data_IF_219024682433
#
_entry.id   IF_219024682433
#
_cell.length_a   1.000
_cell.length_b   1.000
_cell.length_c   1.000
_cell.angle_alpha   90.00
_cell.angle_beta   90.00
_cell.angle_gamma   90.00
#
_symmetry.space_group_name_H-M   'P 1'
#
loop_
_entity.id
_entity.type
_entity.pdbx_description
1 polymer ?
#
# COMPACT_ATOMS: atom_id res chain seq x y z
N UNK A 1 28.63 22.00 -20.56
CA UNK A 1 28.01 22.17 -19.05
C UNK A 1 27.60 23.15 -18.36
N UNK A 2 25.91 22.93 -18.92
CA UNK A 2 25.05 24.18 -18.11
C UNK A 2 23.61 23.78 -17.64
N UNK A 3 23.70 22.47 -17.28
CA UNK A 3 22.12 22.03 -17.10
C UNK A 3 22.13 22.00 -15.19
N UNK A 4 23.59 21.74 -14.50
CA UNK A 4 22.94 22.11 -13.05
C UNK A 4 22.77 23.62 -12.64
N UNK A 5 23.10 24.75 -13.64
CA UNK A 5 22.88 25.82 -13.15
C UNK A 5 21.42 26.71 -13.30
N UNK A 6 20.47 25.55 -13.98
CA UNK A 6 19.37 26.42 -14.32
C UNK A 6 18.68 25.60 -12.76
N UNK A 7 18.68 24.39 -12.34
CA UNK A 7 18.08 23.85 -11.24
C UNK A 7 18.50 24.94 -10.09
N UNK A 8 19.07 25.27 -9.83
CA UNK A 8 19.56 26.68 -8.92
C UNK A 8 18.35 27.22 -8.77
N UNK A 9 17.56 27.64 -9.42
CA UNK A 9 16.36 29.03 -9.45
C UNK A 9 15.16 28.07 -9.12
N UNK A 10 15.03 27.03 -8.56
CA UNK A 10 14.00 26.21 -8.48
C UNK A 10 14.33 26.12 -6.49
N UNK A 11 13.06 26.21 -5.95
CA UNK A 11 13.01 25.85 -4.60
C UNK A 11 13.33 24.88 -4.35
N UNK A 12 13.04 23.55 -4.92
CA UNK A 12 13.17 22.36 -5.07
C UNK A 12 13.91 21.54 -6.01
N UNK A 13 14.62 21.13 -5.92
CA UNK A 13 15.91 19.97 -6.99
C UNK A 13 14.81 19.07 -7.71
N UNK A 14 14.54 18.89 -8.96
CA UNK A 14 14.07 17.58 -9.54
C UNK A 14 14.63 16.34 -9.95
N UNK A 15 15.74 16.65 -8.78
CA UNK A 15 16.50 15.25 -8.44
C UNK A 15 15.61 14.14 -7.46
N UNK A 16 15.19 13.19 -8.07
CA UNK A 16 14.62 11.67 -7.75
C UNK A 16 15.38 11.20 -6.55
N UNK A 17 15.11 11.37 -5.29
CA UNK A 17 15.41 10.33 -4.20
C UNK A 17 14.15 9.40 -3.84
N UNK A 18 14.11 8.60 -4.18
CA UNK A 18 13.45 6.97 -3.84
C UNK A 18 14.38 5.88 -3.69
N UNK A 19 13.87 5.73 -2.60
CA UNK A 19 15.09 4.79 -1.86
C UNK A 19 14.56 2.97 -2.87
N UNK A 20 13.54 3.27 -3.58
CA UNK A 20 12.81 2.17 -4.21
C UNK A 20 12.43 3.03 -5.95
N UNK A 21 13.10 1.78 -6.77
CA UNK A 21 12.82 2.40 -7.89
C UNK A 21 11.66 2.48 -8.70
N UNK A 22 10.39 1.96 -7.75
CA UNK A 22 9.41 1.79 -7.84
C UNK A 22 8.27 3.10 -7.87
N UNK A 23 8.18 4.54 -7.25
CA UNK A 23 7.91 5.40 -7.03
C UNK A 23 8.68 6.49 -7.78
N UNK A 24 9.63 6.20 -8.60
CA UNK A 24 10.39 7.16 -8.91
C UNK A 24 9.40 8.37 -9.87
N UNK A 25 8.87 7.71 -10.52
CA UNK A 25 7.37 8.55 -11.15
C UNK A 25 6.67 9.61 -10.78
N UNK A 26 5.92 8.72 -9.59
CA UNK A 26 5.26 9.39 -8.35
C UNK A 26 5.39 10.97 -7.90
N UNK A 27 7.00 10.35 -7.88
CA UNK A 27 7.87 11.41 -6.60
C UNK A 27 8.64 12.59 -7.84
N UNK A 28 8.50 12.17 -8.31
CA UNK A 28 9.11 13.24 -9.84
C UNK A 28 8.26 13.97 -10.08
N UNK A 29 6.72 13.54 -10.31
CA UNK A 29 5.91 13.78 -10.35
C UNK A 29 4.61 15.23 -9.59
N UNK A 30 4.83 14.88 -8.53
CA UNK A 30 4.83 15.72 -6.81
C UNK A 30 6.21 16.83 -6.89
N UNK A 31 7.35 16.48 -7.00
CA UNK A 31 8.43 17.41 -7.11
C UNK A 31 7.96 18.65 -8.24
N UNK A 32 7.50 18.26 -9.67
CA UNK A 32 7.32 18.85 -10.57
C UNK A 32 6.08 19.97 -10.01
N UNK A 33 4.94 19.52 -9.48
CA UNK A 33 4.15 19.76 -8.96
C UNK A 33 4.59 20.69 -7.73
N UNK A 34 5.00 20.74 -6.91
CA UNK A 34 5.74 21.57 -6.05
C UNK A 34 6.86 22.54 -6.50
N UNK A 35 7.30 23.07 -7.70
CA UNK A 35 7.50 23.89 -8.51
C UNK A 35 7.14 24.13 -9.79
N UNK A 36 5.93 23.91 -9.90
CA UNK A 36 5.59 24.25 -11.48
C UNK A 36 5.56 25.11 -11.89
N UNK A 37 5.03 26.72 -10.76
CA UNK A 37 4.77 27.63 -11.20
C UNK A 37 6.54 28.53 -11.27
N UNK A 38 7.49 28.01 -10.62
CA UNK A 38 8.76 28.49 -11.06
C UNK A 38 9.31 27.68 -12.29
N UNK A 39 8.48 26.81 -12.91
CA UNK A 39 9.37 25.99 -13.94
C UNK A 39 9.39 27.17 -15.35
N UNK A 40 8.43 28.20 -15.18
CA UNK A 40 8.25 29.12 -16.33
C UNK A 40 9.48 29.96 -16.82
N UNK A 41 9.94 30.23 -15.17
CA UNK A 41 11.26 31.06 -15.26
C UNK A 41 12.96 29.94 -15.53
N UNK A 42 12.51 28.98 -15.57
CA UNK A 42 13.76 28.03 -16.31
C UNK A 42 14.13 27.34 -17.35
N UNK A 43 12.44 26.94 -18.00
CA UNK A 43 12.17 26.35 -19.60
C UNK A 43 13.19 27.57 -20.48
N UNK A 44 13.55 26.54 -21.64
CA UNK A 44 13.66 27.51 -22.67
C UNK A 44 12.83 27.38 -23.24
N UNK A 45 12.88 28.29 -24.09
CA UNK A 45 12.14 28.84 -25.21
C UNK A 45 11.37 27.49 -26.10
N UNK A 46 12.06 26.67 -26.64
CA UNK A 46 11.46 25.48 -27.28
C UNK A 46 10.42 24.28 -26.02
N UNK A 47 10.58 24.61 -24.84
CA UNK A 47 9.55 23.64 -23.88
C UNK A 47 8.39 24.26 -23.46
N UNK A 48 8.61 25.93 -23.72
CA UNK A 48 7.31 26.51 -23.02
C UNK A 48 6.46 25.94 -23.51
N UNK A 49 5.87 26.22 -24.77
CA UNK A 49 4.73 25.76 -25.60
C UNK A 49 4.48 24.17 -25.00
N UNK A 50 5.37 23.10 -24.64
CA UNK A 50 5.10 21.80 -24.31
C UNK A 50 4.26 22.08 -22.79
N UNK A 51 5.15 22.61 -22.04
CA UNK A 51 4.89 23.10 -20.54
C UNK A 51 3.28 23.80 -20.33
N UNK A 52 2.91 24.70 -21.28
CA UNK A 52 1.79 25.42 -21.69
C UNK A 52 0.48 24.33 -21.87
N UNK A 53 0.84 22.95 -22.09
CA UNK A 53 -0.36 22.47 -22.30
C UNK A 53 -0.36 21.38 -20.95
N UNK A 54 0.36 21.42 -20.05
CA UNK A 54 0.24 20.41 -18.68
C UNK A 54 -1.08 21.02 -18.53
N UNK A 55 -2.12 19.77 -17.57
CA UNK A 55 -3.34 20.88 -17.15
C UNK A 55 -2.62 20.40 -15.66
N UNK A 56 -2.20 21.16 -14.93
CA UNK A 56 -1.55 21.49 -13.62
C UNK A 56 -2.48 20.64 -12.59
N UNK A 57 -3.87 21.18 -12.94
CA UNK A 57 -5.44 20.68 -12.02
C UNK A 57 -5.31 18.88 -11.90
N UNK A 58 -5.34 18.41 -13.05
CA UNK A 58 -5.38 17.28 -13.20
C UNK A 58 -4.18 16.59 -13.07
N UNK A 59 -3.34 17.11 -13.00
CA UNK A 59 -1.79 16.67 -12.83
C UNK A 59 -2.05 16.28 -10.58
N UNK A 60 -2.48 17.38 -10.19
CA UNK A 60 -2.51 17.01 -8.82
C UNK A 60 -3.40 16.87 -8.40
N UNK A 61 -4.92 16.62 -9.12
CA UNK A 61 -5.37 14.74 -9.10
C UNK A 61 -5.11 13.51 -8.97
N UNK A 62 -3.80 13.61 -10.07
CA UNK A 62 -3.51 12.20 -10.21
C UNK A 62 -2.23 11.85 -8.95
N UNK A 63 -1.69 13.01 -8.28
CA UNK A 63 -0.65 13.17 -7.75
C UNK A 63 -1.74 13.06 -6.28
N UNK A 64 -2.89 13.17 -6.03
CA UNK A 64 -3.65 13.11 -5.15
C UNK A 64 -4.05 11.77 -5.03
N UNK A 65 -4.69 10.80 -5.84
CA UNK A 65 -4.67 9.78 -6.27
C UNK A 65 -3.61 8.71 -5.90
N UNK A 66 -3.13 9.04 -6.54
CA UNK A 66 -1.75 8.30 -6.27
C UNK A 66 -1.25 7.81 -4.98
N UNK A 67 -0.69 9.14 -4.32
CA UNK A 67 -0.74 8.62 -2.43
C UNK A 67 -0.83 7.67 -2.14
N UNK A 68 -1.92 7.50 -1.91
CA UNK A 68 -2.36 5.86 -1.03
C UNK A 68 -1.64 4.60 -1.48
N UNK A 69 -1.02 4.49 -2.89
CA UNK A 69 -0.14 3.32 -2.85
C UNK A 69 0.82 4.21 -2.55
N UNK A 70 1.46 5.17 -2.82
CA UNK A 70 2.72 5.01 -1.95
C UNK A 70 2.85 5.16 -0.13
N UNK A 71 1.76 5.67 -0.06
CA UNK A 71 1.64 5.11 1.99
C UNK A 71 1.49 3.72 1.86
N UNK A 72 0.65 2.74 1.41
CA UNK A 72 1.11 1.38 0.99
C UNK A 72 2.24 0.61 1.20
N UNK A 73 2.99 1.07 -0.14
CA UNK A 73 4.30 0.91 -0.25
C UNK A 73 5.23 1.22 0.99
N UNK A 74 5.09 1.85 1.29
CA UNK A 74 6.22 2.59 2.70
C UNK A 74 5.66 1.39 3.85
N UNK A 75 4.51 1.33 4.35
CA UNK A 75 4.04 0.49 5.54
C UNK A 75 4.22 -0.89 4.95
N UNK A 76 4.38 -1.54 3.88
CA UNK A 76 4.73 -2.76 3.39
C UNK A 76 6.17 -2.85 2.99
N UNK A 77 7.51 -1.84 2.90
CA UNK A 77 8.52 -1.88 3.28
C UNK A 77 9.25 -1.62 4.52
N UNK A 78 8.40 -1.77 5.73
CA UNK A 78 8.71 -1.84 6.95
C UNK A 78 9.37 -3.12 7.43
N UNK A 79 10.66 -2.86 7.20
CA UNK A 79 11.26 -3.97 7.90
C UNK A 79 11.68 -4.24 9.94
N UNK A 80 10.98 -3.18 10.53
CA UNK A 80 11.21 -3.41 11.21
C UNK A 80 10.06 -4.22 11.98
N UNK A 81 8.51 -4.60 12.06
CA UNK A 81 7.44 -5.30 12.18
C UNK A 81 7.30 -5.69 11.17
N UNK A 82 6.87 -7.33 11.21
CA UNK A 82 5.88 -8.04 10.79
C UNK A 82 4.67 -7.43 9.68
N UNK A 83 5.07 -7.61 8.79
CA UNK A 83 3.98 -6.72 7.62
C UNK A 83 2.67 -7.64 6.48
N UNK A 84 3.36 -8.96 6.82
CA UNK A 84 2.44 -10.27 6.35
C UNK A 84 1.05 -9.87 6.54
N UNK A 85 0.57 -9.93 7.43
CA UNK A 85 -0.81 -9.58 7.88
C UNK A 85 -1.75 -8.42 7.43
N UNK A 86 -0.50 -7.44 6.86
CA UNK A 86 -1.40 -5.87 5.82
C UNK A 86 -1.63 -6.63 5.02
N UNK A 87 -0.82 -7.65 4.35
CA UNK A 87 -1.54 -7.81 2.68
C UNK A 87 -2.48 -7.54 2.43
N UNK A 88 -2.90 -8.31 2.72
CA UNK A 88 -4.72 -8.27 2.66
C UNK A 88 -5.35 -7.68 2.35
N UNK A 89 -5.41 -6.73 3.86
CA UNK A 89 -6.45 -5.55 4.15
C UNK A 89 -5.89 -4.25 3.47
N UNK A 90 -4.37 -4.21 2.91
CA UNK A 90 -3.93 -2.81 2.50
C UNK A 90 -4.38 -3.55 0.82
N UNK A 91 -4.00 -4.56 0.34
CA UNK A 91 -4.96 -4.82 -1.68
C UNK A 91 -6.16 -4.17 -1.51
N UNK A 92 -7.03 -4.25 -0.38
CA UNK A 92 -8.41 -4.10 -0.72
C UNK A 92 -8.72 -2.86 -0.67
N UNK A 93 -8.07 -2.38 0.82
CA UNK A 93 -7.40 -0.55 0.71
C UNK A 93 -6.95 -0.17 -0.51
N UNK A 94 -6.54 -0.88 -1.43
CA UNK A 94 -6.12 -0.01 -3.18
C UNK A 94 -7.40 -0.47 -3.85
N UNK A 95 -8.26 -1.51 -3.86
CA UNK A 95 -8.92 -1.82 -5.07
C UNK A 95 -10.23 -0.99 -4.78
N UNK A 96 -10.50 -0.97 -2.97
CA UNK A 96 -11.49 -0.09 -2.76
C UNK A 96 -10.98 1.65 -3.17
N UNK A 97 -10.13 2.28 -3.19
CA UNK A 97 -9.30 3.24 -4.00
C UNK A 97 -9.87 3.42 -5.16
N UNK A 98 -9.45 2.50 -6.34
CA UNK A 98 -9.78 2.01 -7.07
C UNK A 98 -11.16 2.23 -8.03
N UNK A 99 -12.53 2.05 -6.70
CA UNK A 99 -13.65 2.42 -7.23
C UNK A 99 -14.22 3.72 -8.51
N UNK A 100 -14.65 3.39 -9.45
CA UNK A 100 -14.80 4.42 -10.73
C UNK A 100 -15.78 5.05 -9.96
N UNK A 101 -15.70 6.63 -9.85
CA UNK A 101 -16.82 7.56 -9.13
C UNK A 101 -17.38 7.89 -10.87
N UNK A 102 -18.39 8.39 -11.08
CA UNK A 102 -19.05 9.16 -12.44
C UNK A 102 -18.55 10.46 -12.57
N UNK A 103 -18.46 11.18 -11.59
CA UNK A 103 -17.36 12.44 -11.55
C UNK A 103 -15.95 12.36 -11.54
N UNK A 104 -15.81 11.51 -11.74
CA UNK A 104 -13.96 11.34 -11.81
C UNK A 104 -13.85 12.17 -13.42
N UNK A 105 -12.84 12.70 -13.31
CA UNK A 105 -12.25 13.27 -15.00
C UNK A 105 -11.67 11.71 -15.93
N UNK A 106 -11.70 11.83 -17.06
CA UNK A 106 -11.63 10.58 -17.78
C UNK A 106 -10.08 9.87 -17.76
N UNK A 107 -9.34 10.94 -17.65
CA UNK A 107 -7.89 10.39 -17.41
C UNK A 107 -7.83 9.89 -16.11
N UNK A 108 -8.66 10.21 -14.98
CA UNK A 108 -8.75 9.61 -13.51
C UNK A 108 -9.20 8.21 -13.72
N UNK A 109 -10.56 7.58 -14.29
CA UNK A 109 -11.49 6.85 -14.56
C UNK A 109 -10.38 5.54 -15.51
N UNK A 110 -9.42 6.05 -16.27
CA UNK A 110 -8.70 5.22 -17.19
C UNK A 110 -7.22 4.86 -16.47
N UNK A 111 -6.51 5.66 -15.41
CA UNK A 111 -5.59 5.78 -14.17
C UNK A 111 -6.21 4.20 -13.11
N UNK A 112 -7.60 5.01 -12.79
CA UNK A 112 -8.05 4.03 -11.58
C UNK A 112 -8.20 2.21 -12.27
N UNK A 113 -8.91 2.68 -13.39
CA UNK A 113 -9.11 0.88 -14.30
C UNK A 113 -7.85 0.17 -14.64
N UNK A 114 -6.58 1.09 -14.82
CA UNK A 114 -5.20 0.29 -14.98
C UNK A 114 -4.85 -0.63 -13.92
N UNK A 115 -4.82 0.67 -13.02
CA UNK A 115 -3.85 -0.14 -11.63
C UNK A 115 -5.37 -1.21 -10.94
N UNK A 116 -6.33 -1.29 -11.10
CA UNK A 116 -7.74 -2.14 -10.11
C UNK A 116 -7.08 -3.43 -10.80
N UNK A 117 -6.86 -3.38 -12.57
CA UNK A 117 -6.40 -4.52 -13.45
C UNK A 117 -5.01 -5.17 -12.51
N UNK A 118 -4.47 -4.17 -12.46
CA UNK A 118 -2.84 -4.46 -12.21
C UNK A 118 -2.73 -5.44 -10.94
N UNK A 119 -3.48 -4.49 -9.92
CA UNK A 119 -3.66 -5.15 -8.49
C UNK A 119 -4.28 -6.18 -9.00
N UNK A 120 -5.66 -6.48 -9.47
CA UNK A 120 -5.96 -8.09 -9.44
C UNK A 120 -5.20 -8.99 -9.90
N UNK A 121 -4.28 -8.94 -11.11
CA UNK A 121 -3.51 -10.22 -11.79
C UNK A 121 -2.28 -9.97 -11.49
N UNK A 122 -1.38 -9.04 -10.74
CA UNK A 122 0.03 -8.91 -10.29
C UNK A 122 0.11 -9.38 -8.77
N UNK A 123 -1.07 -8.84 -7.95
CA UNK A 123 -1.36 -9.03 -6.67
C UNK A 123 -1.64 -9.99 -6.18
N UNK A 124 -1.08 -11.10 -6.17
CA UNK A 124 -1.61 -12.40 -6.22
C UNK A 124 -1.45 -12.85 -4.22
N UNK A 125 -2.52 -13.24 -4.18
CA UNK A 125 -2.79 -13.52 -2.56
C UNK A 125 -2.64 -15.61 -2.30
N UNK A 126 -1.70 -15.58 -1.84
CA UNK A 126 -1.40 -16.99 -1.01
C UNK A 126 -2.12 -17.27 0.28
N UNK A 127 -2.54 -18.05 0.63
CA UNK A 127 -3.41 -18.50 1.53
C UNK A 127 -2.41 -18.36 2.71
N UNK A 128 -1.23 -17.83 2.94
CA UNK A 128 -0.56 -17.34 4.04
C UNK A 128 -0.74 -15.96 4.73
N UNK A 129 -1.10 -15.28 3.71
CA UNK A 129 -2.19 -14.10 3.77
C UNK A 129 -3.02 -13.84 4.33
N UNK A 130 -3.98 -14.69 4.14
CA UNK A 130 -5.39 -14.92 4.63
C UNK A 130 -5.38 -15.02 6.18
N UNK A 131 -4.56 -16.32 6.31
CA UNK A 131 -4.24 -17.01 7.77
C UNK A 131 -3.77 -15.74 8.62
N UNK A 132 -2.64 -15.10 8.42
CA UNK A 132 -1.99 -14.58 8.73
C UNK A 132 -2.78 -12.75 9.18
N UNK A 133 -3.59 -12.40 8.23
CA UNK A 133 -4.34 -11.38 8.52
C UNK A 133 -5.45 -11.68 9.54
N UNK A 134 -6.84 -13.00 9.05
CA UNK A 134 -6.99 -13.42 9.82
C UNK A 134 -6.81 -13.63 11.34
N UNK A 135 -5.77 -14.25 11.92
CA UNK A 135 -5.23 -14.58 13.34
C UNK A 135 -4.86 -13.41 13.89
N UNK A 136 -4.94 -12.00 12.81
CA UNK A 136 -3.99 -10.99 14.25
C UNK A 136 -4.86 -9.91 14.55
N UNK A 137 -5.28 -9.62 15.95
CA UNK A 137 -6.47 -9.64 16.13
C UNK A 137 -7.02 -8.04 16.54
N UNK A 138 -6.20 -6.91 15.43
CA UNK A 138 -6.52 -5.72 15.15
C UNK A 138 -7.55 -6.28 13.71
N UNK A 139 -7.71 -7.76 13.06
CA UNK A 139 -8.77 -7.62 11.74
C UNK A 139 -9.79 -8.55 12.07
N UNK A 140 -10.28 -8.95 13.16
CA UNK A 140 -11.35 -9.07 13.85
C UNK A 140 -12.47 -9.00 13.17
N UNK A 141 -12.94 -7.78 13.22
CA UNK A 141 -13.78 -7.31 12.24
C UNK A 141 -13.69 -7.14 10.82
N UNK A 142 -12.52 -7.58 10.32
CA UNK A 142 -12.30 -7.36 8.64
C UNK A 142 -12.90 -8.24 7.91
N UNK A 143 -13.88 -8.17 7.12
CA UNK A 143 -14.62 -8.98 6.47
C UNK A 143 -14.25 -9.45 5.37
N UNK A 144 -13.26 -10.41 5.18
CA UNK A 144 -13.22 -11.27 3.83
C UNK A 144 -13.92 -11.62 3.08
N UNK A 145 -14.39 -11.77 2.13
CA UNK A 145 -15.21 -12.95 1.88
C UNK A 145 -15.41 -14.16 2.46
N UNK A 146 -16.69 -14.63 2.61
CA UNK A 146 -17.10 -15.95 3.90
C UNK A 146 -16.45 -17.03 3.46
N UNK A 147 -16.04 -17.20 1.97
CA UNK A 147 -15.66 -18.62 1.43
C UNK A 147 -13.68 -18.81 1.91
N UNK A 148 -13.36 -17.74 1.60
CA UNK A 148 -12.37 -17.25 1.77
C UNK A 148 -11.57 -17.40 3.05
N UNK A 149 -12.62 -17.18 3.94
CA UNK A 149 -12.36 -16.97 5.75
C UNK A 149 -12.58 -18.74 6.26
N UNK A 150 -13.55 -19.42 5.95
CA UNK A 150 -13.79 -20.81 5.71
C UNK A 150 -12.54 -21.87 5.38
N UNK A 151 -12.32 -21.57 4.23
CA UNK A 151 -10.65 -22.11 4.11
C UNK A 151 -9.15 -21.79 4.65
N UNK A 152 -9.49 -20.17 5.00
CA UNK A 152 -8.06 -20.08 5.48
C UNK A 152 -8.11 -20.94 7.39
N UNK A 153 -9.45 -20.76 8.17
CA UNK A 153 -10.27 -21.81 9.22
C UNK A 153 -9.45 -22.86 9.20
N UNK A 154 -9.46 -23.79 8.15
CA UNK A 154 -9.72 -25.26 7.11
C UNK A 154 -8.17 -25.24 7.60
N UNK A 155 -7.21 -24.63 6.70
CA UNK A 155 -6.10 -24.69 6.27
C UNK A 155 -4.96 -24.51 7.93
N UNK A 156 -5.96 -23.74 9.03
CA UNK A 156 -5.09 -23.55 10.21
C UNK A 156 -5.22 -24.97 10.80
N UNK A 157 -6.40 -25.33 10.95
CA UNK A 157 -7.40 -26.62 11.12
C UNK A 157 -6.49 -28.03 11.20
N UNK A 158 -6.40 -28.05 9.88
CA UNK A 158 -5.20 -29.09 8.95
C UNK A 158 -3.96 -28.76 9.67
N UNK A 159 -2.83 -27.67 9.49
CA UNK A 159 -1.82 -27.32 9.82
C UNK A 159 -1.83 -28.31 11.46
N UNK A 160 -2.90 -27.40 12.15
CA UNK A 160 -2.70 -27.88 13.76
C UNK A 160 -3.04 -29.36 13.86
N UNK A 161 -3.68 -30.33 13.58
CA UNK A 161 -4.21 -31.48 13.41
C UNK A 161 -3.08 -32.67 12.80
N UNK A 162 -2.33 -31.42 11.54
CA UNK A 162 -0.84 -32.79 11.73
C UNK A 162 0.26 -32.46 12.30
N UNK A 163 0.47 -31.08 12.92
CA UNK A 163 1.26 -31.15 13.98
C UNK A 163 0.81 -31.94 15.25
N UNK A 164 -0.18 -32.27 15.52
CA UNK A 164 -0.60 -32.70 16.77
C UNK A 164 -0.53 -34.50 16.10
N UNK A 165 -0.62 -34.81 14.80
CA UNK A 165 -0.38 -36.25 14.81
C UNK A 165 1.43 -36.69 14.28
N UNK A 166 2.21 -35.37 13.79
CA UNK A 166 3.67 -35.53 14.15
C UNK A 166 3.93 -35.61 15.21
N UNK A 167 3.53 -34.81 16.70
CA UNK A 167 3.77 -34.87 17.65
C UNK A 167 3.57 -36.39 19.14
N UNK A 168 2.06 -37.25 18.21
CA UNK A 168 1.89 -38.23 18.65
C UNK A 168 2.98 -39.46 17.91
N UNK A 169 3.62 -39.50 16.70
CA UNK A 169 4.50 -40.33 16.20
C UNK A 169 6.08 -39.77 16.98
N UNK A 170 6.08 -39.02 17.25
CA UNK A 170 7.71 -38.54 17.69
C UNK A 170 7.33 -38.31 19.29
N UNK A 171 7.19 -38.79 20.58
CA UNK A 171 7.69 -38.55 21.66
C UNK A 171 6.53 -39.01 23.06
N UNK A 172 7.72 -40.47 23.02
CA UNK A 172 8.01 -40.59 24.80
C UNK A 172 9.33 -39.35 24.95
N UNK A 173 8.90 -38.98 26.02
CA UNK A 173 9.72 -38.15 26.89
C UNK A 173 9.58 -36.32 26.39
N UNK A 174 9.10 -36.06 27.19
CA UNK A 174 9.47 -34.42 28.12
C UNK A 174 9.79 -33.63 27.17
N UNK A 175 9.02 -32.46 26.99
CA UNK A 175 10.10 -30.98 27.95
C UNK A 175 8.76 -29.67 27.70
N UNK A 176 7.75 -29.53 28.54
CA UNK A 176 6.96 -28.21 28.65
C UNK A 176 7.43 -27.28 28.97
N UNK A 177 8.18 -26.53 28.00
CA UNK A 177 8.80 -25.13 28.08
C UNK A 177 7.55 -23.74 28.44
N UNK A 178 7.49 -23.30 29.77
CA UNK A 178 6.59 -22.30 30.01
C UNK A 178 7.01 -20.93 28.94
N UNK A 179 5.55 -20.54 28.86
CA UNK A 179 5.16 -19.69 27.90
C UNK A 179 6.03 -18.29 28.82
N UNK A 180 6.59 -17.51 28.27
CA UNK A 180 7.15 -16.53 28.58
C UNK A 180 5.99 -15.13 28.81
N UNK A 181 5.17 -14.55 29.26
CA UNK A 181 4.48 -13.53 29.12
C UNK A 181 5.49 -11.83 29.49
N UNK A 182 5.97 -11.16 28.38
CA UNK A 182 6.71 -10.16 28.38
C UNK A 182 5.71 -9.54 27.95
N UNK A 183 5.29 -8.74 28.81
CA UNK A 183 4.58 -6.97 28.59
C UNK A 183 5.76 -5.72 28.40
N UNK A 184 5.88 -5.31 27.32
CA UNK A 184 6.39 -4.29 26.51
C UNK A 184 5.32 -3.38 26.44
N UNK A 185 5.67 -2.40 27.13
CA UNK A 185 4.91 -1.20 26.79
C UNK A 185 4.57 -0.49 25.96
N UNK A 186 3.60 0.55 25.76
CA UNK A 186 3.49 1.01 24.61
C UNK A 186 4.49 2.11 24.70
N UNK A 187 5.05 2.80 23.06
CA UNK A 187 5.30 3.75 22.58
C UNK A 187 5.56 3.81 21.16
N UNK A 188 4.77 4.49 19.92
CA UNK A 188 4.99 4.52 18.82
C UNK A 188 4.20 4.18 17.98
N UNK A 189 2.83 4.51 17.81
CA UNK A 189 1.90 3.74 17.26
C UNK A 189 0.55 4.97 16.90
N UNK A 190 1.35 5.93 16.17
CA UNK A 190 0.48 6.92 15.62
C UNK A 190 0.07 7.36 14.06
N UNK A 191 0.95 6.61 13.42
CA UNK A 191 0.93 6.48 11.77
C UNK A 191 0.25 4.95 11.32
N UNK A 192 1.09 3.89 11.29
CA UNK A 192 0.47 2.43 11.15
C UNK A 192 -1.01 2.06 11.38
N UNK A 193 -1.63 2.87 12.54
CA UNK A 193 -2.72 2.67 12.68
C UNK A 193 -4.07 3.61 11.80
N UNK A 194 -3.52 4.46 11.40
CA UNK A 194 -4.25 5.85 10.44
C UNK A 194 -4.65 4.64 9.48
N UNK A 195 -3.71 3.99 8.29
CA UNK A 195 -4.08 3.50 7.61
C UNK A 195 -4.80 2.11 7.30
N UNK A 196 -4.35 1.68 8.82
CA UNK A 196 -5.18 0.14 8.79
C UNK A 196 -6.59 0.45 8.94
N UNK A 197 -7.19 1.66 9.66
CA UNK A 197 -8.68 1.89 9.85
C UNK A 197 -9.17 2.66 8.77
N UNK A 198 -8.63 3.45 7.57
CA UNK A 198 -9.34 3.41 6.40
C UNK A 198 -9.72 2.00 6.07
N UNK A 199 -9.25 0.65 6.34
CA UNK A 199 -9.05 -0.41 5.53
C UNK A 199 -10.42 -1.12 5.97
N UNK A 200 -11.04 -0.58 6.80
CA UNK A 200 -12.21 -0.77 7.48
C UNK A 200 -13.41 0.10 7.44
N UNK A 201 -13.27 1.28 6.62
CA UNK A 201 -14.20 2.33 5.87
C UNK A 201 -14.65 1.71 4.66
N UNK A 202 -15.07 0.49 4.29
CA UNK A 202 -15.96 0.38 3.32
C UNK A 202 -16.98 0.18 3.24
N UNK A 203 -17.47 1.21 1.97
CA UNK A 203 -19.30 1.28 2.49
C UNK A 203 -19.98 -0.35 2.57
N UNK A 204 -20.80 -0.43 3.47
CA UNK A 204 -21.85 -1.50 3.71
C UNK A 204 -22.33 -1.18 2.79
N UNK A 205 -22.20 -2.40 1.92
CA UNK A 205 -22.95 -3.33 0.26
C UNK A 205 -23.87 -3.58 1.41
N UNK A 206 -25.38 -3.69 1.52
CA UNK A 206 -26.31 -4.30 1.67
C UNK A 206 -26.81 -5.57 0.90
N UNK A 207 -26.22 -6.72 0.92
CA UNK A 207 -26.78 -7.67 1.00
C UNK A 207 -26.40 -9.00 1.76
#
# INVERSE_FOLDING_TARGET
MSRSHKQCKLSYKLQTYSDTRFNGAFITMDIFLLVFDEMISVLDSSFINYYLLVDKELSERVCSFLKAFGEVLEEMSNDKVPTIYKVLPLREYLLNHCKLNPDDHDGIKEIKTFLELRIKNVWVLHDVHYITSLLHPSFKDFRINPDLKTKAIDLVKNAIWQKYLLSTSNGSAANVAPFISTSTSDTQLTTSNSLLSKCFDSPRENR
#
